data_IF_702351269305
#
_entry.id   IF_702351269305
#
_cell.length_a   1.000
_cell.length_b   1.000
_cell.length_c   1.000
_cell.angle_alpha   90.00
_cell.angle_beta   90.00
_cell.angle_gamma   90.00
#
_symmetry.space_group_name_H-M   'P 1'
#
loop_
_entity.id
_entity.type
_entity.pdbx_description
1 polymer ?
#
# COMPACT_ATOMS: atom_id res chain seq x y z
N UNK A 1 -13.54 6.05 -24.16
CA UNK A 1 -12.45 6.50 -22.92
C UNK A 1 -11.97 5.96 -23.32
N UNK A 2 -10.14 6.66 -23.79
CA UNK A 2 -9.06 5.89 -24.02
C UNK A 2 -8.50 6.14 -22.26
N UNK A 3 -8.31 4.69 -22.40
CA UNK A 3 -7.56 4.68 -20.81
C UNK A 3 -6.03 4.12 -21.15
N UNK A 4 -5.59 5.20 -20.30
CA UNK A 4 -4.01 5.29 -20.71
C UNK A 4 -2.95 4.83 -19.50
N UNK A 5 -3.98 3.23 -19.31
CA UNK A 5 -3.04 2.03 -18.58
C UNK A 5 -2.55 1.42 -19.37
N UNK A 6 -1.50 1.51 -18.89
CA UNK A 6 -0.40 0.55 -19.63
C UNK A 6 0.24 -0.31 -18.23
N UNK A 7 1.60 -1.29 -18.54
CA UNK A 7 1.93 -2.29 -17.25
C UNK A 7 3.63 -2.05 -17.87
N UNK A 8 3.97 -2.02 -16.66
CA UNK A 8 5.40 -1.85 -16.40
C UNK A 8 5.58 -3.34 -16.62
N UNK A 9 6.10 -4.06 -17.35
CA UNK A 9 7.03 -5.34 -17.25
C UNK A 9 8.20 -5.68 -17.63
N UNK A 10 8.90 -6.01 -15.54
CA UNK A 10 10.54 -6.71 -15.41
C UNK A 10 10.57 -7.84 -15.64
N UNK A 11 11.12 -8.67 -16.11
CA UNK A 11 11.83 -9.76 -16.13
C UNK A 11 12.89 -10.16 -15.47
N UNK A 12 12.91 -11.25 -14.16
CA UNK A 12 14.23 -11.10 -13.50
C UNK A 12 14.67 -12.90 -13.65
N UNK A 13 15.86 -13.49 -13.75
CA UNK A 13 15.89 -14.94 -13.13
C UNK A 13 16.56 -14.79 -11.52
N UNK A 14 16.40 -15.36 -11.26
CA UNK A 14 15.89 -15.80 -9.33
C UNK A 14 16.75 -17.22 -9.39
N UNK A 15 17.92 -17.44 -8.38
CA UNK A 15 18.46 -18.68 -8.34
C UNK A 15 17.18 -19.67 -7.20
N UNK A 16 16.59 -21.05 -8.05
CA UNK A 16 15.32 -21.77 -7.75
C UNK A 16 15.86 -21.59 -6.20
N UNK A 17 16.58 -22.14 -5.11
CA UNK A 17 16.56 -22.04 -3.89
C UNK A 17 16.27 -20.97 -3.10
N UNK A 18 16.27 -19.18 -3.86
CA UNK A 18 16.14 -17.74 -3.76
C UNK A 18 14.75 -17.57 -3.92
N UNK A 19 14.01 -18.33 -4.63
CA UNK A 19 12.19 -17.99 -5.27
C UNK A 19 11.68 -17.71 -3.99
N UNK A 20 11.83 -18.59 -3.23
CA UNK A 20 11.16 -18.06 -1.82
C UNK A 20 11.32 -16.46 -1.11
N UNK A 21 12.42 -16.18 -1.16
CA UNK A 21 13.00 -15.00 -0.62
C UNK A 21 12.51 -13.86 -1.51
N UNK A 22 12.54 -14.53 -2.83
CA UNK A 22 12.33 -13.19 -3.76
C UNK A 22 10.86 -12.75 -3.50
N UNK A 23 9.85 -14.53 -3.47
CA UNK A 23 8.09 -13.63 -3.24
C UNK A 23 8.01 -13.12 -1.83
N UNK A 24 8.67 -13.05 -0.88
CA UNK A 24 8.68 -12.40 0.23
C UNK A 24 9.34 -11.62 0.21
N UNK A 25 10.07 -10.64 -0.85
CA UNK A 25 10.64 -9.61 -0.67
C UNK A 25 9.66 -8.94 -1.30
N UNK A 26 9.20 -9.19 -2.72
CA UNK A 26 7.89 -8.81 -3.24
C UNK A 26 6.84 -8.33 -2.77
N UNK A 27 6.04 -9.48 -1.75
CA UNK A 27 4.77 -9.25 -0.50
C UNK A 27 5.40 -8.23 0.01
N UNK A 28 6.36 -8.14 0.61
CA UNK A 28 6.99 -6.86 1.86
C UNK A 28 6.76 -5.77 0.74
N UNK A 29 7.01 -5.90 -0.67
CA UNK A 29 7.02 -4.36 -1.47
C UNK A 29 5.60 -3.79 -1.44
N UNK A 30 4.44 -4.89 -1.89
CA UNK A 30 3.28 -5.05 -1.83
C UNK A 30 2.79 -4.59 -0.27
N UNK A 31 2.81 -4.53 0.27
CA UNK A 31 2.33 -4.67 1.99
C UNK A 31 3.21 -2.95 2.28
N UNK A 32 3.80 -2.61 1.83
CA UNK A 32 4.48 -1.49 2.19
C UNK A 32 3.96 -0.05 1.03
N UNK A 33 3.82 -0.55 -0.44
CA UNK A 33 2.78 0.28 -1.03
C UNK A 33 1.78 0.38 -0.74
N UNK A 34 1.04 -0.55 -0.27
CA UNK A 34 -0.95 -0.77 0.22
C UNK A 34 -0.96 -0.02 1.32
N UNK A 35 -0.20 0.12 2.47
CA UNK A 35 -0.14 0.91 3.43
C UNK A 35 -0.03 2.38 3.37
N UNK A 36 1.27 2.63 2.58
CA UNK A 36 1.29 3.98 1.98
C UNK A 36 0.10 4.53 1.33
N UNK A 37 -0.03 4.09 0.61
CA UNK A 37 -1.86 4.54 -0.06
C UNK A 37 -2.43 4.74 0.78
N UNK A 38 -2.90 3.95 1.79
CA UNK A 38 -4.00 4.01 2.97
C UNK A 38 -3.71 4.97 3.70
N UNK A 39 -2.69 5.20 3.97
CA UNK A 39 -2.09 6.71 4.77
C UNK A 39 -2.44 7.66 4.55
N UNK A 40 -1.95 8.01 3.09
CA UNK A 40 -2.43 8.85 2.11
C UNK A 40 -4.43 9.28 2.09
N UNK A 41 -4.93 7.77 2.37
CA UNK A 41 -6.03 8.40 2.35
C UNK A 41 -6.71 8.47 3.73
N UNK A 42 -5.87 8.38 5.04
CA UNK A 42 -6.13 8.98 5.93
C UNK A 42 -6.17 10.63 6.12
N UNK A 43 -4.86 11.01 5.44
CA UNK A 43 -4.59 12.36 4.73
C UNK A 43 -5.36 13.11 4.52
N UNK A 44 -6.00 12.61 3.54
CA UNK A 44 -7.65 13.44 2.38
C UNK A 44 -8.49 12.97 3.08
N UNK A 45 -8.66 12.01 4.04
CA UNK A 45 -9.89 12.46 4.61
C UNK A 45 -9.79 13.31 6.04
N UNK A 46 -8.68 13.28 6.39
CA UNK A 46 -8.83 14.39 7.20
C UNK A 46 -9.15 15.89 7.14
N UNK A 47 -7.81 15.70 6.05
CA UNK A 47 -8.17 17.00 5.49
C UNK A 47 -9.38 17.33 4.82
N UNK A 48 -10.29 16.78 4.35
CA UNK A 48 -11.36 16.73 3.98
C UNK A 48 -12.38 17.34 5.20
N UNK A 49 -12.31 16.55 6.25
CA UNK A 49 -12.85 16.62 7.71
C UNK A 49 -13.34 18.15 8.09
N UNK A 50 -11.46 18.48 7.99
CA UNK A 50 -11.05 19.77 8.60
C UNK A 50 -11.73 20.90 7.80
N UNK A 51 -12.26 21.12 6.20
CA UNK A 51 -12.73 22.10 5.17
C UNK A 51 -14.30 21.95 6.12
N UNK A 52 -14.92 22.57 5.25
CA UNK A 52 -16.26 23.01 4.90
C UNK A 52 -17.14 21.91 4.38
N UNK A 53 -17.88 21.14 5.56
CA UNK A 53 -18.68 20.24 4.94
C UNK A 53 -19.69 20.64 4.42
N UNK A 54 -20.53 19.67 3.45
CA UNK A 54 -21.57 19.82 2.85
C UNK A 54 -22.89 19.16 3.40
N UNK A 55 -23.40 19.98 4.29
CA UNK A 55 -24.49 19.38 4.76
C UNK A 55 -25.86 19.41 4.59
N UNK A 56 -26.40 19.22 4.16
CA UNK A 56 -28.32 19.12 4.28
C UNK A 56 -28.67 19.55 5.51
N UNK A 57 -28.84 20.73 5.65
CA UNK A 57 -29.88 21.26 7.04
C UNK A 57 -31.07 21.35 6.77
N UNK A 58 -31.77 21.00 5.22
CA UNK A 58 -33.00 21.04 5.46
C UNK A 58 -33.90 22.41 5.72
N UNK A 59 -34.80 22.19 5.96
CA UNK A 59 -35.97 23.12 6.66
C UNK A 59 -35.45 23.43 8.44
N UNK A 60 -34.46 22.69 9.26
CA UNK A 60 -34.41 22.66 10.21
C UNK A 60 -33.85 24.22 11.03
N UNK A 61 -33.76 25.25 10.30
CA UNK A 61 -32.69 26.45 10.87
C UNK A 61 -32.08 25.85 11.83
N UNK A 62 -31.30 24.98 11.90
CA UNK A 62 -30.12 24.65 12.90
C UNK A 62 -29.21 25.37 11.80
N UNK A 63 -27.88 25.78 13.01
CA UNK A 63 -26.37 26.13 12.36
C UNK A 63 -25.92 25.05 12.29
N UNK A 64 -24.85 24.97 11.19
CA UNK A 64 -24.13 23.48 10.30
C UNK A 64 -22.94 23.06 11.33
N UNK A 65 -22.85 23.71 12.58
CA UNK A 65 -22.37 23.72 13.68
C UNK A 65 -22.95 23.08 15.07
N UNK A 66 -23.82 23.04 14.87
CA UNK A 66 -25.15 22.40 15.69
C UNK A 66 -25.25 20.99 15.05
N UNK A 67 -25.34 20.94 13.82
CA UNK A 67 -26.07 19.55 13.02
C UNK A 67 -24.47 19.14 13.20
N UNK A 68 -23.30 19.54 13.14
CA UNK A 68 -22.26 18.34 13.67
C UNK A 68 -21.70 17.78 15.36
N UNK A 69 -22.32 18.65 16.02
CA UNK A 69 -21.97 18.77 16.97
C UNK A 69 -20.72 17.90 17.31
N UNK A 70 -19.89 16.77 17.80
CA UNK A 70 -19.16 16.32 18.31
C UNK A 70 -18.25 15.41 17.58
N UNK A 71 -19.25 15.18 16.07
CA UNK A 71 -18.84 13.78 15.04
C UNK A 71 -17.73 14.39 14.31
N UNK A 72 -17.35 16.08 13.99
CA UNK A 72 -16.01 16.16 13.17
C UNK A 72 -15.16 15.91 14.32
N UNK A 73 -15.20 15.72 15.21
CA UNK A 73 -14.02 15.94 15.95
C UNK A 73 -13.73 14.17 16.79
N UNK A 74 -14.57 13.51 16.84
CA UNK A 74 -14.84 12.03 16.84
C UNK A 74 -14.27 11.45 15.36
N UNK A 75 -14.43 12.21 14.10
CA UNK A 75 -13.95 10.87 13.21
C UNK A 75 -12.40 11.56 12.91
N UNK A 76 -12.25 12.79 13.34
CA UNK A 76 -11.00 13.02 13.55
C UNK A 76 -9.96 12.34 14.46
N UNK A 77 -10.50 11.99 15.41
CA UNK A 77 -9.85 11.61 15.91
C UNK A 77 -9.21 9.85 15.79
N UNK A 78 -11.09 9.10 15.67
CA UNK A 78 -10.48 8.05 14.71
C UNK A 78 -10.01 7.95 13.88
N UNK A 79 -9.49 8.84 12.79
CA UNK A 79 -8.53 8.72 11.30
C UNK A 79 -7.22 8.60 11.86
N UNK A 80 -6.83 9.81 13.42
CA UNK A 80 -5.53 9.96 13.43
C UNK A 80 -5.07 8.68 14.24
N UNK A 81 -6.21 8.11 14.91
CA UNK A 81 -5.95 6.83 15.72
C UNK A 81 -5.52 5.56 14.84
N UNK A 82 -6.23 5.75 13.96
CA UNK A 82 -6.25 4.56 12.80
C UNK A 82 -4.69 5.28 11.81
N UNK A 83 -4.95 5.86 11.63
CA UNK A 83 -3.27 6.15 11.19
C UNK A 83 -2.25 6.24 11.78
N UNK A 84 -2.26 6.51 12.93
CA UNK A 84 -1.12 5.82 13.68
C UNK A 84 -0.22 4.83 13.83
N UNK A 85 -1.86 3.33 14.13
CA UNK A 85 -1.44 2.27 14.06
C UNK A 85 -1.03 1.73 13.25
N UNK A 86 -1.47 1.76 11.36
CA UNK A 86 -1.10 1.57 10.63
C UNK A 86 0.69 2.18 10.07
N UNK A 87 0.84 3.22 10.56
CA UNK A 87 2.06 4.06 10.51
C UNK A 87 3.20 3.28 11.12
N UNK A 88 2.47 2.52 12.35
CA UNK A 88 3.69 2.13 13.13
C UNK A 88 3.87 0.35 12.87
N UNK A 89 2.82 0.01 12.62
CA UNK A 89 2.83 -1.36 11.56
C UNK A 89 3.85 -1.70 10.49
N UNK A 90 3.85 0.01 9.37
CA UNK A 90 4.65 0.11 8.18
C UNK A 90 6.43 0.33 8.91
N UNK A 91 6.39 1.09 9.93
CA UNK A 91 7.66 1.34 10.42
C UNK A 91 8.55 0.05 11.16
N UNK A 92 7.52 -1.00 11.81
CA UNK A 92 8.01 -2.28 12.34
C UNK A 92 7.76 -3.50 11.81
N UNK A 93 7.78 -3.64 10.18
CA UNK A 93 7.52 -4.80 9.67
C UNK A 93 8.90 -6.16 10.28
N UNK A 94 10.00 -5.60 10.63
CA UNK A 94 11.07 -6.21 11.03
C UNK A 94 11.34 -6.30 12.40
N UNK A 95 10.08 -6.01 13.31
CA UNK A 95 10.14 -6.00 14.72
C UNK A 95 10.03 -7.88 15.06
N UNK A 96 10.97 -8.31 15.77
CA UNK A 96 10.32 -9.63 16.45
C UNK A 96 8.95 -9.60 16.96
N UNK A 97 8.18 -10.78 16.73
CA UNK A 97 6.56 -10.83 16.86
C UNK A 97 6.84 -11.03 18.62
N UNK A 98 6.94 -11.57 19.28
CA UNK A 98 7.37 -11.21 20.79
C UNK A 98 7.50 -9.64 21.23
N UNK A 99 8.22 -8.45 20.95
CA UNK A 99 8.62 -7.35 20.94
C UNK A 99 7.28 -6.62 20.13
N UNK A 100 6.76 -6.94 19.29
CA UNK A 100 5.70 -6.24 18.74
C UNK A 100 4.44 -6.56 19.28
N UNK A 101 4.23 -7.70 19.61
CA UNK A 101 3.07 -8.07 20.89
C UNK A 101 2.37 -7.38 21.79
N UNK A 102 3.74 -6.91 22.25
CA UNK A 102 3.71 -6.80 23.96
C UNK A 102 2.93 -4.77 23.34
N UNK A 103 3.04 -4.39 22.14
CA UNK A 103 2.64 -3.23 21.27
C UNK A 103 1.06 -2.96 21.00
N UNK A 104 0.32 -3.95 21.05
CA UNK A 104 -0.66 -4.45 20.14
C UNK A 104 -1.39 -3.65 20.92
N UNK A 105 -1.92 -3.94 22.39
CA UNK A 105 -2.50 -3.04 23.26
C UNK A 105 -2.75 -1.78 22.84
N UNK A 106 -1.67 -0.72 23.00
CA UNK A 106 -1.18 0.48 22.50
C UNK A 106 -1.56 1.13 21.30
N UNK A 107 -1.60 0.04 20.22
CA UNK A 107 -2.07 0.63 19.37
C UNK A 107 -3.70 0.12 19.00
N UNK A 108 -4.24 -0.66 19.42
CA UNK A 108 -5.44 -1.35 19.30
C UNK A 108 -5.39 -2.01 17.88
N UNK A 109 -4.44 -3.31 17.91
CA UNK A 109 -4.05 -4.31 17.17
C UNK A 109 -4.92 -5.34 17.46
N UNK A 110 -5.71 -6.07 16.87
CA UNK A 110 -6.07 -7.04 16.82
C UNK A 110 -6.01 -8.14 15.57
N UNK A 111 -5.09 -9.37 16.61
CA UNK A 111 -4.51 -10.04 15.67
C UNK A 111 -5.17 -12.06 16.09
N UNK A 112 -4.76 -12.05 14.93
CA UNK A 112 -5.59 -13.37 14.88
C UNK A 112 -4.60 -14.82 15.17
N UNK A 113 -4.54 -15.89 15.00
CA UNK A 113 -3.19 -16.98 15.20
C UNK A 113 -2.79 -16.82 13.52
N UNK A 114 -1.22 -16.74 14.20
CA UNK A 114 -0.66 -16.95 13.56
C UNK A 114 -0.38 -18.17 12.28
N UNK A 115 -0.61 -17.61 11.11
CA UNK A 115 -0.34 -19.13 10.30
C UNK A 115 1.25 -19.35 9.67
N UNK A 116 1.73 -18.34 9.96
CA UNK A 116 3.22 -18.23 8.50
C UNK A 116 3.85 -19.09 9.98
N UNK A 117 5.23 -20.17 9.30
CA UNK A 117 5.90 -21.05 9.90
C UNK A 117 7.33 -20.35 9.99
N UNK A 118 7.78 -19.20 9.60
CA UNK A 118 8.99 -18.66 9.89
C UNK A 118 9.53 -19.52 11.33
N UNK A 119 10.82 -19.74 11.17
CA UNK A 119 11.77 -19.84 12.01
C UNK A 119 11.68 -18.35 13.22
N UNK A 120 11.92 -17.19 12.76
CA UNK A 120 11.98 -16.02 13.71
C UNK A 120 11.17 -15.04 12.64
N UNK A 121 9.51 -15.69 13.50
CA UNK A 121 8.77 -14.75 12.96
C UNK A 121 8.82 -13.24 13.00
N UNK A 122 8.34 -12.36 12.22
CA UNK A 122 8.39 -10.68 12.51
C UNK A 122 6.84 -10.63 12.68
N UNK A 123 7.06 -9.07 12.61
CA UNK A 123 5.49 -8.51 12.06
C UNK A 123 4.87 -8.60 10.46
N UNK A 124 5.94 -8.21 10.04
CA UNK A 124 5.55 -8.43 8.61
C UNK A 124 5.32 -10.36 8.07
N UNK A 125 5.42 -10.85 8.90
CA UNK A 125 5.21 -12.22 8.57
C UNK A 125 3.02 -12.39 8.89
N UNK A 126 2.67 -11.56 10.52
CA UNK A 126 1.16 -11.11 10.49
C UNK A 126 0.75 -10.37 9.21
N UNK A 127 1.20 -9.47 8.77
CA UNK A 127 0.51 -9.01 7.37
C UNK A 127 0.11 -9.92 6.29
N UNK A 128 1.99 -10.86 5.98
CA UNK A 128 1.43 -11.24 5.01
C UNK A 128 0.48 -12.84 5.28
N UNK A 129 0.76 -12.73 6.12
CA UNK A 129 -0.29 -14.03 6.75
C UNK A 129 -2.35 -13.67 6.95
N UNK A 130 -2.19 -12.26 6.86
CA UNK A 130 -3.39 -11.92 7.22
C UNK A 130 -4.21 -12.28 8.41
N UNK A 131 -3.15 -12.32 9.47
CA UNK A 131 -3.46 -12.58 10.90
C UNK A 131 -3.43 -10.80 11.29
N UNK A 132 -2.77 -10.27 11.27
CA UNK A 132 -3.18 -8.87 11.07
C UNK A 132 -3.86 -7.98 9.90
N UNK A 133 -5.04 -7.32 10.09
CA UNK A 133 -4.98 -6.76 8.63
C UNK A 133 -5.35 -5.34 8.75
N UNK A 134 -4.70 -4.71 7.64
CA UNK A 134 -5.00 -3.09 7.63
C UNK A 134 -5.99 -2.56 6.40
N UNK A 135 -7.30 -2.51 6.79
CA UNK A 135 -8.56 -2.43 6.58
C UNK A 135 -9.54 -1.10 6.22
N UNK A 136 -9.32 -0.51 5.63
CA UNK A 136 -10.46 0.62 5.08
C UNK A 136 -12.00 0.58 5.35
N UNK A 137 -12.70 -0.81 5.25
CA UNK A 137 -13.95 -1.57 5.29
C UNK A 137 -14.16 -1.07 6.70
N UNK A 138 -13.35 -1.88 7.93
CA UNK A 138 -13.91 -1.86 8.70
C UNK A 138 -13.18 -1.08 10.05
N UNK A 139 -12.06 -0.43 9.80
CA UNK A 139 -10.88 0.19 10.67
C UNK A 139 -11.17 2.00 10.12
N UNK A 140 -12.05 2.45 8.98
CA UNK A 140 -12.37 3.98 8.73
C UNK A 140 -13.89 3.70 8.56
N UNK A 141 -14.20 2.81 7.18
CA UNK A 141 -15.58 3.24 6.55
C UNK A 141 -16.88 2.96 7.18
N UNK A 142 -16.88 1.59 8.61
CA UNK A 142 -17.76 1.58 8.88
C UNK A 142 -18.08 2.24 9.91
N UNK A 143 -17.09 2.79 11.08
CA UNK A 143 -16.94 3.72 11.64
C UNK A 143 -17.37 4.95 11.70
N UNK A 144 -16.85 5.45 10.40
CA UNK A 144 -17.54 6.86 9.54
C UNK A 144 -18.91 7.13 9.88
N UNK A 145 -19.10 5.90 8.60
CA UNK A 145 -20.52 6.06 8.32
C UNK A 145 -21.91 5.77 9.62
N UNK A 146 -21.49 4.99 10.67
CA UNK A 146 -22.05 5.32 11.76
C UNK A 146 -22.06 6.23 12.59
N UNK A 147 -21.08 7.01 12.44
CA UNK A 147 -20.78 8.83 12.80
C UNK A 147 -21.42 9.72 12.51
N UNK A 148 -21.47 9.28 10.90
CA UNK A 148 -22.58 10.17 10.22
C UNK A 148 -23.71 9.72 9.45
N UNK A 149 -24.25 9.09 10.48
CA UNK A 149 -25.75 8.40 9.90
C UNK A 149 -26.63 9.26 9.93
N UNK A 150 -27.42 9.38 8.78
CA UNK A 150 -29.03 10.44 9.01
C UNK A 150 -28.55 11.26 7.61
N UNK A 151 -30.12 11.23 6.75
CA UNK A 151 -30.38 11.89 5.66
C UNK A 151 -29.44 13.36 5.97
N UNK A 152 -28.68 13.94 6.63
CA UNK A 152 -28.47 15.20 6.70
C UNK A 152 -27.02 15.52 6.22
N UNK A 153 -26.13 14.30 6.92
CA UNK A 153 -24.65 13.69 6.59
C UNK A 153 -24.59 13.11 5.35
N UNK A 154 -25.57 12.39 4.33
CA UNK A 154 -25.49 11.57 3.15
C UNK A 154 -24.47 12.12 2.53
N UNK A 155 -24.27 13.42 1.98
CA UNK A 155 -23.14 13.80 1.00
C UNK A 155 -21.95 13.62 1.94
N UNK A 156 -21.74 13.85 3.23
CA UNK A 156 -20.41 13.75 4.03
C UNK A 156 -20.05 12.34 3.23
N UNK A 157 -20.76 11.53 3.97
CA UNK A 157 -20.46 9.89 3.55
C UNK A 157 -20.18 9.94 1.98
N UNK A 158 -20.59 10.17 1.13
CA UNK A 158 -20.98 10.08 -0.37
C UNK A 158 -19.34 10.28 -0.12
N UNK A 159 -18.78 11.15 -0.08
CA UNK A 159 -17.40 12.31 -0.72
C UNK A 159 -16.52 11.42 0.23
N UNK A 160 -16.29 10.69 1.30
CA UNK A 160 -15.46 10.47 2.27
C UNK A 160 -15.37 8.90 1.31
N UNK A 161 -16.35 8.06 0.68
CA UNK A 161 -16.49 7.37 -0.46
C UNK A 161 -15.51 7.42 -1.60
N UNK A 162 -16.31 8.53 -1.65
CA UNK A 162 -15.16 9.26 -3.12
C UNK A 162 -13.82 9.18 -3.17
N UNK A 163 -13.32 9.96 -1.90
CA UNK A 163 -12.08 10.13 -1.77
C UNK A 163 -11.23 8.88 -1.50
N UNK A 164 -11.76 7.67 -0.62
CA UNK A 164 -11.31 6.70 -1.14
C UNK A 164 -11.04 6.43 -2.51
N UNK A 165 -12.11 6.27 -3.31
CA UNK A 165 -11.97 6.09 -4.61
C UNK A 165 -11.04 6.49 -5.53
N UNK A 166 -10.78 7.65 -5.10
CA UNK A 166 -10.07 8.40 -5.65
C UNK A 166 -8.50 8.00 -5.68
N UNK A 167 -8.15 7.58 -4.34
CA UNK A 167 -6.83 7.36 -3.38
C UNK A 167 -6.32 5.97 -4.17
N UNK A 168 -7.40 4.84 -3.82
CA UNK A 168 -7.44 3.50 -4.45
C UNK A 168 -7.10 3.50 -6.27
N UNK A 169 -7.08 4.45 -6.95
CA UNK A 169 -6.87 4.53 -8.28
C UNK A 169 -5.56 4.91 -8.65
N UNK A 170 -4.62 5.35 -7.76
CA UNK A 170 -3.30 5.91 -7.61
C UNK A 170 -2.60 4.71 -7.09
N UNK A 171 -2.57 3.58 -6.22
CA UNK A 171 -2.43 2.57 -6.13
C UNK A 171 -1.58 1.63 -7.31
N UNK A 172 -0.29 1.53 -6.20
CA UNK A 172 0.53 0.83 -7.04
C UNK A 172 0.84 -0.80 -6.54
N UNK A 173 0.78 -1.55 -7.41
CA UNK A 173 1.18 -3.22 -6.86
C UNK A 173 2.18 -3.96 -7.52
N UNK A 174 2.73 -4.99 -7.37
CA UNK A 174 3.27 -5.95 -7.89
C UNK A 174 2.92 -7.02 -8.42
N UNK A 175 1.90 -7.51 -9.27
CA UNK A 175 1.70 -8.71 -9.42
C UNK A 175 2.77 -9.57 -10.61
N UNK A 176 3.27 -10.80 -9.44
CA UNK A 176 4.14 -12.01 -10.18
C UNK A 176 3.36 -12.72 -10.96
N UNK A 177 4.08 -13.22 -12.30
CA UNK A 177 4.08 -14.18 -13.02
C UNK A 177 5.09 -14.78 -13.54
N UNK A 178 5.55 -16.47 -13.31
CA UNK A 178 6.30 -17.28 -13.33
C UNK A 178 6.71 -18.42 -13.72
N UNK A 179 7.43 -18.44 -14.17
CA UNK A 179 7.68 -19.83 -15.21
C UNK A 179 8.94 -20.54 -13.94
N UNK A 180 8.37 -20.95 -12.74
CA UNK A 180 9.18 -21.39 -11.32
C UNK A 180 10.05 -22.62 -11.83
N UNK A 181 10.09 -23.38 -13.23
CA UNK A 181 10.73 -24.30 -13.06
C UNK A 181 12.62 -23.37 -13.57
N UNK A 182 12.58 -22.72 -14.34
CA UNK A 182 13.39 -21.93 -15.09
C UNK A 182 14.60 -20.79 -14.15
N UNK A 183 13.18 -20.11 -12.51
CA UNK A 183 13.88 -19.45 -12.19
C UNK A 183 13.29 -17.71 -12.69
N UNK A 184 12.65 -17.81 -14.08
CA UNK A 184 12.59 -16.35 -14.46
C UNK A 184 11.05 -15.74 -13.88
N UNK A 185 10.86 -14.87 -13.34
CA UNK A 185 9.69 -13.93 -12.77
C UNK A 185 9.41 -12.76 -13.40
N UNK A 186 8.39 -12.81 -13.78
CA UNK A 186 7.79 -11.57 -14.45
C UNK A 186 7.15 -10.47 -13.69
N UNK A 187 7.61 -9.37 -13.33
CA UNK A 187 6.74 -8.43 -12.12
C UNK A 187 6.18 -7.91 -12.97
N UNK A 188 4.79 -7.57 -12.85
CA UNK A 188 3.91 -6.54 -13.59
C UNK A 188 3.44 -5.62 -12.85
N UNK A 189 3.78 -4.45 -12.73
CA UNK A 189 3.04 -2.71 -12.13
C UNK A 189 2.42 -2.18 -13.05
N UNK A 190 0.55 -2.50 -12.81
CA UNK A 190 -0.15 -1.63 -13.70
C UNK A 190 0.12 -0.10 -12.92
N UNK A 191 -0.07 0.69 -14.33
CA UNK A 191 0.11 2.07 -14.18
C UNK A 191 -0.42 3.05 -14.81
N UNK A 192 -1.12 4.29 -14.56
CA UNK A 192 -1.47 5.33 -15.43
C UNK A 192 -0.81 5.69 -15.57
N UNK A 193 -0.29 6.50 -17.21
CA UNK A 193 0.62 7.34 -17.73
C UNK A 193 0.08 8.99 -17.25
N UNK A 194 -1.22 9.48 -17.09
CA UNK A 194 -1.69 10.59 -16.52
C UNK A 194 -1.24 10.92 -15.30
N UNK A 195 -1.17 10.18 -14.23
CA UNK A 195 -0.64 9.72 -12.96
C UNK A 195 0.59 9.63 -12.55
N UNK A 196 1.45 11.00 -12.42
CA UNK A 196 3.00 11.04 -12.64
C UNK A 196 3.16 10.86 -11.15
N UNK A 197 2.31 10.75 -10.20
CA UNK A 197 3.21 10.23 -8.74
C UNK A 197 2.82 8.68 -8.98
N UNK A 198 1.88 8.37 -9.43
CA UNK A 198 1.92 6.75 -9.80
C UNK A 198 3.07 5.96 -10.22
N UNK A 199 3.50 6.91 -11.62
CA UNK A 199 4.32 6.50 -11.59
C UNK A 199 6.06 6.73 -11.44
N UNK A 200 6.04 7.45 -10.60
CA UNK A 200 7.52 7.78 -9.32
C UNK A 200 7.44 6.56 -8.39
N UNK A 201 6.04 6.66 -8.01
CA UNK A 201 6.24 5.50 -7.28
C UNK A 201 6.53 4.13 -7.70
N UNK A 202 5.81 3.74 -8.90
CA UNK A 202 6.00 2.58 -9.53
C UNK A 202 7.49 2.50 -10.08
N UNK A 203 8.04 3.37 -10.74
CA UNK A 203 9.64 3.69 -10.72
C UNK A 203 10.48 3.31 -9.76
N UNK A 204 9.92 3.83 -8.45
CA UNK A 204 10.91 3.27 -7.85
C UNK A 204 10.86 2.09 -6.77
N UNK A 205 9.31 1.80 -7.39
CA UNK A 205 9.00 0.15 -7.06
C UNK A 205 10.15 -0.95 -7.80
N UNK A 206 10.62 -0.42 -9.17
CA UNK A 206 11.28 -0.93 -10.29
C UNK A 206 12.51 -1.41 -9.59
N UNK A 207 13.31 -0.52 -9.24
CA UNK A 207 14.93 0.22 -8.32
C UNK A 207 14.99 -1.22 -7.72
N UNK A 208 14.11 -1.16 -6.80
CA UNK A 208 13.67 -1.75 -5.18
C UNK A 208 13.67 -3.59 -6.24
N UNK A 209 13.09 -3.55 -6.99
CA UNK A 209 13.06 -5.12 -7.55
C UNK A 209 14.19 -5.64 -8.30
N UNK A 210 14.61 -5.04 -8.64
CA UNK A 210 16.08 -4.92 -9.46
C UNK A 210 17.18 -5.03 -8.23
N UNK A 211 17.35 -4.14 -7.41
CA UNK A 211 18.57 -4.44 -6.13
C UNK A 211 18.18 -5.76 -5.11
N UNK A 212 16.52 -6.23 -5.30
CA UNK A 212 16.28 -7.52 -4.65
C UNK A 212 16.69 -8.67 -5.47
N UNK A 213 16.61 -9.01 -7.03
CA UNK A 213 16.61 -9.64 -7.56
C UNK A 213 18.52 -10.11 -7.71
N UNK A 214 19.72 -8.39 -7.68
CA UNK A 214 20.93 -8.55 -7.23
C UNK A 214 20.78 -9.21 -6.02
N UNK A 215 20.47 -8.74 -4.58
CA UNK A 215 20.95 -9.41 -3.74
C UNK A 215 20.66 -10.64 -3.42
N UNK A 216 20.26 -11.41 -4.24
CA UNK A 216 19.43 -12.91 -4.21
C UNK A 216 20.03 -13.61 -5.29
N UNK A 217 21.22 -13.05 -5.95
CA UNK A 217 22.38 -13.48 -6.63
C UNK A 217 21.24 -13.89 -8.10
N UNK A 218 20.89 -13.16 -8.43
CA UNK A 218 19.89 -13.37 -9.55
C UNK A 218 19.93 -12.26 -10.67
N UNK A 219 19.59 -12.38 -11.53
CA UNK A 219 19.89 -11.62 -12.98
C UNK A 219 18.73 -10.79 -13.50
N UNK A 220 19.19 -8.91 -13.76
CA UNK A 220 17.86 -8.10 -13.89
C UNK A 220 17.17 -8.48 -15.20
N UNK A 221 18.05 -9.08 -16.34
CA UNK A 221 17.23 -9.30 -17.23
C UNK A 221 16.80 -11.37 -17.53
N UNK A 222 15.80 -12.05 -18.07
CA UNK A 222 15.68 -13.05 -18.29
C UNK A 222 15.16 -13.26 -19.81
N UNK A 223 13.95 -13.29 -20.39
CA UNK A 223 13.57 -12.96 -22.06
C UNK A 223 13.37 -11.84 -22.61
N UNK A 224 13.40 -10.93 -21.96
CA UNK A 224 13.15 -9.59 -22.49
C UNK A 224 14.63 -8.97 -22.66
N UNK A 225 15.77 -8.82 -22.26
CA UNK A 225 16.94 -8.56 -22.55
C UNK A 225 17.15 -6.84 -21.54
N UNK A 226 17.76 -6.37 -21.41
CA UNK A 226 18.23 -5.42 -20.63
C UNK A 226 17.58 -4.02 -21.39
N UNK A 227 17.63 -3.43 -22.73
CA UNK A 227 17.01 -2.43 -23.47
C UNK A 227 17.62 -1.24 -23.29
N UNK A 228 17.18 -0.11 -23.03
CA UNK A 228 17.60 1.07 -22.78
C UNK A 228 16.99 1.35 -20.97
N UNK A 229 15.65 0.44 -20.70
CA UNK A 229 15.54 0.77 -19.51
C UNK A 229 16.08 0.27 -18.15
N UNK A 230 16.67 -0.85 -18.53
CA UNK A 230 17.59 -1.61 -17.27
C UNK A 230 19.46 -0.97 -17.41
N UNK A 231 19.26 0.05 -18.38
CA UNK A 231 20.76 0.13 -18.46
C UNK A 231 21.33 0.93 -17.11
N UNK A 232 20.57 1.56 -16.80
CA UNK A 232 20.74 2.52 -14.87
C UNK A 232 20.91 1.19 -13.95
N UNK A 233 20.53 -0.21 -14.24
CA UNK A 233 20.83 -1.15 -13.12
C UNK A 233 21.82 -2.00 -13.04
N UNK A 234 22.79 -2.03 -14.22
CA UNK A 234 23.93 -1.97 -14.73
C UNK A 234 25.25 -1.56 -13.95
N UNK A 235 25.57 -2.03 -13.48
CA UNK A 235 27.28 -2.42 -13.03
C UNK A 235 27.86 -1.76 -13.95
N UNK A 236 29.05 -1.13 -13.74
CA UNK A 236 30.36 -0.42 -14.33
C UNK A 236 31.02 -1.32 -15.05
N UNK A 237 31.11 -2.91 -14.81
CA UNK A 237 31.60 -3.66 -14.91
C UNK A 237 31.10 -4.96 -16.47
N UNK A 238 29.51 -4.88 -16.11
CA UNK A 238 28.60 -5.49 -17.10
C UNK A 238 28.49 -4.19 -18.21
N UNK A 239 28.52 -3.34 -18.05
CA UNK A 239 28.70 -2.06 -19.49
C UNK A 239 30.05 -2.25 -20.26
N UNK A 240 31.33 -2.52 -19.32
CA UNK A 240 32.40 -2.31 -19.84
C UNK A 240 32.63 -2.95 -21.44
N UNK A 241 32.04 -4.16 -21.42
CA UNK A 241 32.37 -4.88 -23.03
C UNK A 241 31.32 -3.95 -24.21
N UNK A 242 30.07 -3.09 -23.65
CA UNK A 242 29.41 -2.31 -25.19
C UNK A 242 29.88 -1.06 -25.06
N UNK A 243 31.35 -0.20 -24.41
CA UNK A 243 31.93 0.72 -24.10
C UNK A 243 33.50 0.65 -25.25
N UNK A 244 33.76 -0.09 -25.43
CA UNK A 244 34.86 -0.88 -26.52
C UNK A 244 34.14 -1.06 -27.72
#
# INVERSE_FOLDING_TARGET
>A
RHTNAFKINEDVVIPLPRMGDYCDGIERLNIELSTRNKLALCDALAEFLQGELPLHAGDTGLDQEELLGDRRAQALELIAAVRARWQWLLDNLDLPLGEAEAQFARYAILAGPLVNKADQPTLFHRLQDYSIRISWKSELRAPLEDLFDGTAYRHIVERLRAIHLEVKRGRVFAALHMHAGDGNVHTNLPVNSDNYAMLATANAAVARIMALARALGGVISGEHGIGITKLEFLDAEEIRPFRE
#
